data_IF_877358929147
#
_entry.id   IF_877358929147
#
_cell.length_a   1.000
_cell.length_b   1.000
_cell.length_c   1.000
_cell.angle_alpha   90.00
_cell.angle_beta   90.00
_cell.angle_gamma   90.00
#
_symmetry.space_group_name_H-M   'P 1'
#
loop_
_entity.id
_entity.type
_entity.pdbx_description
1 polymer ?
#
# COMPACT_ATOMS: atom_id res chain seq x y z
N UNK A 1 -10.48 -9.68 -3.31
CA UNK A 1 -9.57 -8.55 -3.28
C UNK A 1 -7.96 -9.40 -3.50
N UNK A 2 -7.76 -10.07 -4.72
CA UNK A 2 -6.87 -10.27 -4.66
C UNK A 2 -5.55 -9.33 -5.04
N UNK A 3 -4.98 -8.81 -4.25
CA UNK A 3 -3.71 -7.71 -4.35
C UNK A 3 -2.76 -8.96 -4.94
N UNK A 4 -3.06 -8.89 -6.31
CA UNK A 4 -1.77 -9.22 -7.16
C UNK A 4 -0.67 -8.45 -7.27
N UNK A 5 0.44 -9.06 -6.76
CA UNK A 5 1.58 -8.66 -6.95
C UNK A 5 2.00 -6.93 -7.08
N UNK A 6 2.61 -6.45 -6.30
CA UNK A 6 3.54 -5.14 -6.29
C UNK A 6 4.52 -5.58 -7.89
N UNK A 7 3.95 -5.37 -9.06
CA UNK A 7 4.34 -4.92 -9.86
C UNK A 7 4.13 -4.40 -10.29
N UNK A 8 4.82 -3.11 -10.30
CA UNK A 8 4.88 -1.62 -10.96
C UNK A 8 3.84 -1.25 -11.01
N UNK A 9 3.53 0.37 -10.05
CA UNK A 9 2.59 0.78 -10.57
C UNK A 9 2.48 1.50 -11.88
N UNK A 10 1.21 0.45 -12.16
CA UNK A 10 0.59 0.46 -13.73
C UNK A 10 0.41 2.23 -14.12
N UNK A 11 1.62 2.33 -15.25
CA UNK A 11 1.76 3.42 -15.66
C UNK A 11 0.10 4.53 -15.83
N UNK A 12 0.14 5.84 -15.61
CA UNK A 12 -1.07 6.18 -15.57
C UNK A 12 -1.73 5.99 -17.09
N UNK A 13 -1.79 6.04 -17.85
CA UNK A 13 -1.49 5.62 -19.38
C UNK A 13 -3.08 4.15 -19.57
N UNK A 14 -2.56 3.24 -18.20
CA UNK A 14 -3.17 2.15 -18.00
C UNK A 14 -4.54 2.37 -17.04
N UNK A 15 -4.92 3.91 -16.63
CA UNK A 15 -5.90 3.75 -15.96
C UNK A 15 -7.65 3.67 -16.70
N UNK A 16 -7.45 3.33 -17.85
CA UNK A 16 -9.10 3.00 -18.72
C UNK A 16 -9.33 1.53 -18.70
N UNK A 17 -7.96 0.39 -18.14
CA UNK A 17 -7.97 -0.72 -18.69
C UNK A 17 -8.36 -1.33 -17.27
N UNK A 18 -7.57 -0.66 -16.23
CA UNK A 18 -7.36 -1.25 -14.93
C UNK A 18 -7.59 -0.46 -13.29
N UNK A 19 -7.78 1.09 -13.49
CA UNK A 19 -8.38 2.13 -12.63
C UNK A 19 -9.50 1.69 -12.42
N UNK A 20 -10.05 2.28 -11.00
CA UNK A 20 -11.18 2.54 -10.70
C UNK A 20 -11.43 4.05 -10.25
N UNK A 21 -12.63 4.20 -10.51
CA UNK A 21 -13.29 5.65 -10.22
C UNK A 21 -13.96 5.70 -8.87
N UNK A 22 -13.46 4.72 -8.02
CA UNK A 22 -13.91 4.66 -6.72
C UNK A 22 -13.64 5.97 -6.02
N UNK A 23 -14.50 6.40 -4.76
CA UNK A 23 -14.04 7.40 -4.09
C UNK A 23 -14.10 6.38 -2.36
N UNK A 24 -12.88 7.25 -1.30
CA UNK A 24 -12.77 6.41 -0.13
C UNK A 24 -13.85 7.24 0.48
N UNK A 25 -14.58 6.37 1.14
CA UNK A 25 -15.94 6.85 2.08
C UNK A 25 -15.67 7.04 3.41
N UNK A 26 -15.84 7.28 4.37
CA UNK A 26 -16.01 7.03 5.64
C UNK A 26 -16.46 5.62 6.63
N UNK A 27 -15.03 5.52 7.25
CA UNK A 27 -15.23 3.72 7.81
C UNK A 27 -14.63 2.55 6.95
N UNK A 28 -14.37 3.10 5.70
CA UNK A 28 -13.70 2.24 4.93
C UNK A 28 -12.45 1.62 5.33
N UNK A 29 -11.66 0.68 5.45
CA UNK A 29 -10.19 0.43 6.02
C UNK A 29 -9.09 -0.02 4.96
N UNK A 30 -8.45 0.83 4.52
CA UNK A 30 -7.19 0.73 3.46
C UNK A 30 -6.37 0.15 3.59
N UNK A 31 -5.33 -0.76 2.84
CA UNK A 31 -4.02 -0.99 3.24
C UNK A 31 -3.28 0.23 1.97
N UNK A 32 -2.06 0.53 2.77
CA UNK A 32 -0.79 1.38 2.11
C UNK A 32 0.29 0.27 2.17
N UNK A 33 0.35 0.25 1.17
CA UNK A 33 1.38 -0.97 0.59
C UNK A 33 2.84 -0.22 0.24
N UNK A 34 4.13 -1.38 0.49
CA UNK A 34 5.21 -0.38 -0.55
C UNK A 34 6.31 -1.79 -0.14
N UNK A 35 6.53 -2.03 -1.58
CA UNK A 35 7.73 -3.28 -1.45
C UNK A 35 9.17 -2.49 -1.94
N UNK A 36 10.04 -2.89 -1.48
CA UNK A 36 11.46 -2.30 -1.88
C UNK A 36 12.48 -3.51 -2.22
N UNK A 37 12.65 -3.52 -3.47
CA UNK A 37 13.94 -4.62 -3.57
C UNK A 37 14.21 -4.59 -5.41
N UNK A 38 15.63 -5.13 -5.06
CA UNK A 38 16.51 -5.05 -6.16
C UNK A 38 15.95 -6.30 -7.45
N UNK A 39 15.74 -5.92 -8.43
CA UNK A 39 15.40 -7.33 -9.50
C UNK A 39 16.06 -8.41 -9.50
N UNK A 40 16.02 -9.59 -9.32
CA UNK A 40 16.79 -10.49 -9.42
C UNK A 40 17.34 -11.04 -8.18
N UNK A 41 17.22 -9.99 -7.34
CA UNK A 41 17.90 -10.32 -5.78
C UNK A 41 16.74 -10.70 -5.17
N UNK A 42 18.00 -11.57 -4.02
CA UNK A 42 16.85 -12.46 -2.95
C UNK A 42 16.14 -12.14 -2.06
N UNK A 43 16.64 -10.92 -1.53
CA UNK A 43 15.84 -9.75 -0.59
C UNK A 43 14.90 -8.77 -0.85
N UNK A 44 14.25 -8.62 -0.38
CA UNK A 44 13.54 -7.12 -0.42
C UNK A 44 12.54 -7.00 0.77
N UNK A 45 12.21 -5.79 1.29
CA UNK A 45 11.33 -5.09 2.09
C UNK A 45 10.26 -4.43 1.41
N UNK A 46 9.27 -5.36 2.35
CA UNK A 46 7.79 -4.70 2.21
C UNK A 46 7.48 -3.93 3.68
N UNK A 47 6.57 -2.86 3.67
CA UNK A 47 5.90 -2.46 4.39
C UNK A 47 4.39 -2.26 4.53
N UNK A 48 3.38 -2.47 4.75
CA UNK A 48 2.13 -2.94 4.61
C UNK A 48 1.25 -2.04 6.00
N UNK A 49 0.78 -0.90 6.13
CA UNK A 49 -0.07 -0.38 7.12
C UNK A 49 -1.50 0.10 6.90
N UNK A 50 -2.30 -0.67 8.07
CA UNK A 50 -3.72 -0.45 7.70
C UNK A 50 -4.49 1.28 7.95
N UNK A 51 -5.07 2.12 7.11
CA UNK A 51 -5.19 3.39 7.91
C UNK A 51 -7.27 3.08 7.34
N UNK A 52 -7.82 3.64 8.76
CA UNK A 52 -9.20 3.89 8.36
C UNK A 52 -9.43 5.10 8.03
N UNK A 53 -10.70 4.70 6.86
CA UNK A 53 -10.94 6.87 6.32
C UNK A 53 -11.76 7.52 7.65
N UNK A 54 -11.92 8.76 7.88
CA UNK A 54 -12.81 9.37 8.34
C UNK A 54 -13.16 10.36 7.71
N UNK A 55 -13.90 11.16 8.80
CA UNK A 55 -14.96 12.01 7.40
C UNK A 55 -13.63 13.41 7.29
N UNK A 56 -12.24 13.55 8.26
CA UNK A 56 -11.62 14.52 7.60
C UNK A 56 -10.36 14.10 7.58
N UNK A 57 -10.19 12.74 6.94
CA UNK A 57 -8.67 12.20 6.98
C UNK A 57 -8.77 10.95 7.10
N UNK A 58 -7.64 10.14 7.82
CA UNK A 58 -7.34 8.62 8.28
C UNK A 58 -7.18 8.72 9.49
N UNK A 59 -6.95 7.65 10.30
CA UNK A 59 -6.34 7.07 11.43
C UNK A 59 -5.88 6.16 10.84
N UNK A 60 -4.88 5.69 11.71
CA UNK A 60 -3.61 4.72 11.66
C UNK A 60 -4.02 3.21 12.53
N UNK A 61 -4.41 2.24 12.13
CA UNK A 61 -5.17 1.12 12.89
C UNK A 61 -4.07 -0.16 13.30
N UNK A 62 -3.10 0.21 12.18
CA UNK A 62 -1.98 -0.73 12.61
C UNK A 62 -0.80 -0.26 13.59
N UNK A 63 -0.21 -1.11 14.63
CA UNK A 63 0.31 -0.77 15.67
C UNK A 63 1.60 -1.93 15.80
N UNK A 64 2.15 -2.55 14.76
CA UNK A 64 3.58 -3.24 14.73
C UNK A 64 4.34 -2.18 14.62
N UNK A 65 5.34 -2.76 15.34
CA UNK A 65 6.15 -2.40 15.31
C UNK A 65 7.53 -2.51 14.08
N UNK A 66 8.34 -1.08 13.29
CA UNK A 66 8.80 -1.60 12.47
C UNK A 66 10.92 -1.85 13.42
N UNK A 67 11.33 -2.68 12.23
CA UNK A 67 12.44 -3.13 12.75
C UNK A 67 13.63 -2.58 13.00
N UNK A 68 13.82 -1.49 14.02
CA UNK A 68 14.79 -0.72 14.44
C UNK A 68 16.13 -0.88 13.87
N UNK A 69 16.77 -1.78 13.68
CA UNK A 69 17.86 -2.26 13.42
C UNK A 69 18.03 -2.05 11.83
N UNK A 70 16.99 -1.71 11.12
CA UNK A 70 16.80 -1.47 9.38
C UNK A 70 16.71 0.29 9.14
N UNK A 71 16.69 0.75 10.26
CA UNK A 71 16.51 2.30 9.73
C UNK A 71 18.39 2.98 9.97
N UNK A 72 17.91 3.83 8.73
CA UNK A 72 19.64 4.34 8.32
C UNK A 72 19.74 6.00 9.39
#
# INVERSE_FOLDING_TARGET
MNIAHAQDSAPIHLFERTGYDGVFEENMTISVESYIGEPGQKNGVKLEEMVRVTSTGYELVANFPFEKELFV
#
